data_IF_758397342612
#
_entry.id   IF_758397342612
#
_cell.length_a   1.000
_cell.length_b   1.000
_cell.length_c   1.000
_cell.angle_alpha   90.00
_cell.angle_beta   90.00
_cell.angle_gamma   90.00
#
_symmetry.space_group_name_H-M   'P 1'
#
loop_
_entity.id
_entity.type
_entity.pdbx_description
1 polymer ?
#
# COMPACT_ATOMS: atom_id res chain seq x y z
N UNK A 1 28.27 -44.37 5.99
CA UNK A 1 27.06 -44.46 5.51
C UNK A 1 26.33 -42.77 4.73
N UNK A 2 25.92 -43.12 3.80
CA UNK A 2 25.80 -41.88 2.57
C UNK A 2 24.35 -41.47 2.77
N UNK A 3 24.35 -39.97 2.73
CA UNK A 3 23.06 -39.48 2.63
C UNK A 3 23.42 -38.77 1.51
N UNK A 4 22.72 -38.75 0.53
CA UNK A 4 22.78 -38.34 -1.26
C UNK A 4 21.12 -36.93 -1.22
N UNK A 5 21.60 -35.92 -2.22
CA UNK A 5 20.37 -35.71 -2.59
C UNK A 5 19.92 -34.16 -1.61
N UNK A 6 19.20 -33.18 -1.93
CA UNK A 6 19.06 -32.31 -3.32
C UNK A 6 19.36 -31.19 -3.32
N UNK A 7 20.21 -30.72 -3.90
CA UNK A 7 20.07 -29.12 -4.61
C UNK A 7 18.80 -28.52 -5.50
N UNK A 8 18.02 -28.11 -4.48
CA UNK A 8 17.14 -27.39 -5.33
C UNK A 8 17.96 -25.98 -5.99
N UNK A 9 18.34 -25.70 -6.85
CA UNK A 9 18.53 -25.08 -7.82
C UNK A 9 17.32 -24.21 -8.23
N UNK A 10 17.00 -22.98 -7.13
CA UNK A 10 16.15 -21.87 -7.33
C UNK A 10 16.05 -21.65 -8.59
N UNK A 11 15.04 -21.25 -9.23
CA UNK A 11 15.09 -21.21 -11.02
C UNK A 11 15.59 -19.80 -11.16
N UNK A 12 16.10 -19.31 -12.07
CA UNK A 12 16.23 -17.77 -12.41
C UNK A 12 14.99 -17.74 -13.36
N UNK A 13 13.97 -16.83 -12.87
CA UNK A 13 12.95 -17.29 -14.41
C UNK A 13 13.36 -16.51 -14.95
N UNK A 14 14.03 -16.00 -16.30
CA UNK A 14 14.06 -15.19 -17.53
C UNK A 14 12.94 -14.67 -17.97
N UNK A 15 12.62 -13.12 -16.98
CA UNK A 15 11.82 -12.47 -18.23
C UNK A 15 12.69 -11.26 -18.81
N UNK A 16 13.25 -11.61 -19.91
CA UNK A 16 13.71 -11.04 -21.37
C UNK A 16 12.95 -11.22 -22.18
N UNK A 17 12.77 -9.66 -22.75
CA UNK A 17 11.07 -9.51 -23.40
C UNK A 17 10.27 -8.62 -22.34
N UNK A 18 10.69 -7.62 -22.35
CA UNK A 18 9.28 -6.45 -22.17
C UNK A 18 9.77 -5.60 -23.80
N UNK A 19 9.05 -6.32 -24.86
CA UNK A 19 9.25 -5.42 -25.84
C UNK A 19 8.35 -4.27 -25.73
N UNK A 20 8.78 -3.31 -26.14
CA UNK A 20 8.49 -1.52 -26.20
C UNK A 20 6.90 -1.74 -26.37
N UNK A 21 5.78 -2.19 -25.80
CA UNK A 21 4.46 -1.91 -26.32
C UNK A 21 4.48 -0.63 -25.38
N UNK A 22 4.12 0.43 -25.76
CA UNK A 22 3.79 1.99 -25.15
C UNK A 22 2.57 0.91 -24.46
N UNK A 23 2.46 0.97 -23.25
CA UNK A 23 0.98 0.69 -22.41
C UNK A 23 -0.04 0.86 -22.94
N UNK A 24 -1.03 0.50 -23.45
CA UNK A 24 -2.22 0.52 -23.85
C UNK A 24 -3.08 1.14 -22.42
N UNK A 25 -4.28 2.05 -22.75
CA UNK A 25 -4.66 2.11 -21.42
C UNK A 25 -5.43 1.08 -21.00
N UNK A 26 -5.90 0.13 -21.32
CA UNK A 26 -6.27 -1.53 -20.96
C UNK A 26 -5.16 -1.56 -20.13
N UNK A 27 -3.92 -2.08 -20.60
CA UNK A 27 -2.80 -2.27 -19.60
C UNK A 27 -2.59 -1.43 -18.69
N UNK A 28 -2.64 -0.01 -18.27
CA UNK A 28 -2.58 0.90 -16.95
C UNK A 28 -3.51 0.51 -16.49
N UNK A 29 -4.95 0.57 -17.01
CA UNK A 29 -6.11 -0.26 -15.73
C UNK A 29 -5.66 -1.70 -15.21
N UNK A 30 -5.40 -2.49 -15.59
CA UNK A 30 -5.30 -3.59 -15.36
C UNK A 30 -4.13 -3.73 -14.23
N UNK A 31 -3.24 -3.13 -14.21
CA UNK A 31 -2.26 -2.43 -13.35
C UNK A 31 -3.34 -2.54 -11.94
N UNK A 32 -3.82 -0.98 -12.21
CA UNK A 32 -4.07 -0.24 -10.85
C UNK A 32 -5.45 -0.93 -10.50
N UNK A 33 -6.78 -1.63 -11.23
CA UNK A 33 -7.05 -3.00 -10.27
C UNK A 33 -6.91 -3.27 -9.61
N UNK A 34 -5.89 -4.43 -9.92
CA UNK A 34 -5.07 -5.31 -9.03
C UNK A 34 -4.86 -4.57 -7.87
N UNK A 35 -3.91 -3.22 -8.07
CA UNK A 35 -3.85 -2.93 -6.88
C UNK A 35 -4.74 -2.92 -6.31
N UNK A 36 -5.79 -1.90 -6.77
CA UNK A 36 -7.17 -1.85 -5.47
C UNK A 36 -8.09 -2.95 -5.14
N UNK A 37 -7.61 -4.15 -5.68
CA UNK A 37 -8.19 -5.48 -5.23
C UNK A 37 -7.53 -5.84 -3.87
N UNK A 38 -6.07 -5.84 -3.95
CA UNK A 38 -4.89 -6.25 -3.09
C UNK A 38 -5.15 -5.18 -1.72
N UNK A 39 -5.64 -3.79 -1.91
CA UNK A 39 -5.89 -2.57 -1.04
C UNK A 39 -7.28 -3.25 -0.62
N UNK A 40 -7.97 -3.41 -0.93
CA UNK A 40 -9.74 -3.75 -0.41
C UNK A 40 -9.38 -5.27 0.38
N UNK A 41 -8.48 -5.92 0.19
CA UNK A 41 -8.09 -7.35 1.09
C UNK A 41 -7.16 -6.89 2.28
N UNK A 42 -6.72 -5.89 2.29
CA UNK A 42 -5.87 -5.23 3.04
C UNK A 42 -6.97 -4.55 4.32
N UNK A 43 -7.67 -3.63 4.60
CA UNK A 43 -8.21 -3.24 4.74
C UNK A 43 -9.73 -3.72 5.26
N UNK A 44 -9.81 -5.14 4.80
CA UNK A 44 -10.14 -6.01 5.28
C UNK A 44 -10.14 -6.95 6.32
N UNK A 45 -8.89 -6.95 6.19
CA UNK A 45 -7.27 -7.77 7.55
C UNK A 45 -7.59 -6.51 8.54
N UNK A 46 -7.44 -5.08 8.04
CA UNK A 46 -7.17 -4.27 8.94
C UNK A 46 -8.25 -3.98 10.11
N UNK A 47 -9.61 -4.32 9.17
CA UNK A 47 -10.52 -4.26 9.91
C UNK A 47 -10.84 -5.46 10.76
N UNK A 48 -10.20 -6.62 10.88
CA UNK A 48 -10.31 -7.43 11.44
C UNK A 48 -9.69 -7.57 12.65
N UNK A 49 -8.06 -6.67 12.59
CA UNK A 49 -7.45 -6.80 13.69
C UNK A 49 -7.94 -5.51 14.31
N UNK A 50 -8.66 -4.65 14.29
CA UNK A 50 -9.33 -3.66 15.01
C UNK A 50 -10.37 -3.94 15.76
N UNK A 51 -11.09 -4.82 15.40
CA UNK A 51 -12.16 -5.42 16.27
C UNK A 51 -11.53 -6.34 17.50
N UNK A 52 -10.03 -7.18 17.43
CA UNK A 52 -9.64 -7.42 18.57
C UNK A 52 -8.97 -5.91 19.52
N UNK A 53 -8.75 -5.84 20.72
CA UNK A 53 -8.45 -4.46 21.67
C UNK A 53 -7.30 -4.17 20.89
N UNK A 54 -7.14 -3.22 20.53
CA UNK A 54 -6.33 -2.04 19.77
C UNK A 54 -4.91 -2.05 20.76
N UNK A 55 -4.46 -2.98 20.58
CA UNK A 55 -3.29 -3.40 21.03
C UNK A 55 -2.00 -2.56 20.18
N UNK A 56 -0.84 -2.51 20.84
CA UNK A 56 0.35 -1.63 20.51
C UNK A 56 0.83 -2.81 19.37
N UNK A 57 0.44 -4.30 19.51
CA UNK A 57 1.04 -4.76 18.44
C UNK A 57 0.37 -4.67 17.05
N UNK A 58 -1.19 -4.44 17.02
CA UNK A 58 -2.15 -4.66 16.36
C UNK A 58 -1.81 -3.03 15.55
N UNK A 59 -1.05 -2.25 15.94
CA UNK A 59 -1.08 -1.08 15.39
C UNK A 59 0.14 -0.98 14.44
N UNK A 60 1.54 -1.74 14.92
CA UNK A 60 2.27 -1.76 14.62
C UNK A 60 1.87 -2.48 13.51
N UNK A 61 0.91 -3.78 13.40
CA UNK A 61 1.18 -4.93 12.06
C UNK A 61 0.04 -3.71 11.32
N UNK A 62 -0.42 -3.11 11.40
CA UNK A 62 -1.53 -2.55 10.17
C UNK A 62 -0.60 -1.05 9.60
N UNK A 63 0.62 -0.73 10.57
CA UNK A 63 1.65 0.20 9.56
C UNK A 63 2.71 -0.59 8.78
N UNK A 64 2.81 -1.95 9.31
CA UNK A 64 3.51 -2.69 8.20
C UNK A 64 2.68 -3.20 7.33
N UNK A 65 1.56 -3.22 7.39
CA UNK A 65 0.52 -4.02 5.91
C UNK A 65 0.48 -2.10 5.24
N UNK A 66 0.10 -0.94 5.39
CA UNK A 66 0.15 -0.26 4.93
C UNK A 66 1.42 0.48 4.40
N UNK A 67 2.19 0.09 4.90
CA UNK A 67 3.86 0.69 4.29
C UNK A 67 4.33 -0.72 3.22
N UNK A 68 3.74 -1.30 3.35
CA UNK A 68 4.15 -3.01 2.53
C UNK A 68 3.14 -2.25 1.07
N UNK A 69 1.93 -1.66 1.25
CA UNK A 69 1.05 -1.86 0.05
C UNK A 69 1.76 -0.22 -0.47
N UNK A 70 2.41 0.68 0.32
CA UNK A 70 2.48 1.81 -0.04
C UNK A 70 3.89 1.56 -1.23
N UNK A 71 5.15 0.74 -0.97
CA UNK A 71 5.55 0.43 -1.77
C UNK A 71 5.33 -0.23 -3.17
N UNK A 72 4.01 -1.28 -2.81
CA UNK A 72 3.95 -2.54 -4.02
C UNK A 72 3.16 -0.89 -4.62
N UNK A 73 2.15 0.17 -4.44
CA UNK A 73 1.60 1.32 -4.93
C UNK A 73 2.76 1.92 -5.81
N UNK A 74 4.13 2.58 -5.04
CA UNK A 74 4.97 2.97 -5.89
C UNK A 74 5.47 2.41 -6.58
N UNK A 75 5.52 1.31 -6.65
CA UNK A 75 6.18 0.19 -7.53
C UNK A 75 5.66 0.05 -8.98
N UNK A 76 4.45 0.26 -8.72
CA UNK A 76 4.07 -0.19 -9.82
C UNK A 76 3.67 1.65 -11.19
N UNK A 77 4.18 2.40 -10.42
CA UNK A 77 4.14 3.73 -11.42
C UNK A 77 5.04 3.28 -12.83
N UNK A 78 6.26 2.66 -12.58
CA UNK A 78 6.65 2.38 -14.08
C UNK A 78 5.90 1.42 -14.87
N UNK A 79 4.97 0.93 -14.37
CA UNK A 79 4.23 -0.25 -15.00
C UNK A 79 3.09 0.42 -16.21
N UNK A 80 2.84 1.86 -15.90
CA UNK A 80 1.55 2.48 -16.15
C UNK A 80 2.05 3.70 -17.22
N UNK A 81 1.42 3.70 -18.72
CA UNK A 81 2.36 4.64 -19.46
C UNK A 81 1.56 6.07 -19.46
N UNK A 82 0.15 6.26 -18.91
CA UNK A 82 -0.48 7.62 -18.29
C UNK A 82 0.27 8.36 -17.35
N UNK A 83 0.86 9.77 -17.72
CA UNK A 83 1.48 10.80 -16.48
C UNK A 83 0.59 11.03 -15.49
N UNK A 84 -0.79 10.96 -15.62
CA UNK A 84 -2.13 11.49 -14.30
C UNK A 84 -2.33 10.08 -13.75
N UNK A 85 -1.95 8.87 -14.31
CA UNK A 85 -2.02 8.00 -13.36
C UNK A 85 -1.28 7.50 -12.50
N UNK A 86 0.31 7.89 -13.01
CA UNK A 86 1.38 7.92 -12.51
C UNK A 86 1.36 9.01 -11.06
N UNK A 87 1.00 10.02 -11.60
CA UNK A 87 1.08 10.92 -10.30
C UNK A 87 -0.20 10.12 -8.93
N UNK A 88 -1.65 10.01 -9.52
CA UNK A 88 -2.44 9.18 -8.87
C UNK A 88 -1.95 8.30 -8.07
N UNK A 89 -1.36 7.41 -8.86
CA UNK A 89 -0.70 6.16 -8.04
C UNK A 89 0.36 6.58 -6.96
N UNK A 90 1.29 7.91 -6.80
CA UNK A 90 1.94 8.08 -6.26
C UNK A 90 1.19 8.61 -5.10
N UNK A 91 0.67 9.38 -5.33
CA UNK A 91 -0.05 10.29 -3.93
C UNK A 91 -1.31 9.15 -3.40
N UNK A 92 -1.52 8.04 -3.91
CA UNK A 92 -2.34 7.07 -2.79
C UNK A 92 -1.09 6.29 -2.58
N UNK A 93 0.37 5.93 -2.47
CA UNK A 93 1.34 5.36 -2.21
C UNK A 93 1.88 6.28 -1.25
N UNK A 94 1.86 7.73 -1.16
CA UNK A 94 2.01 8.84 -0.27
C UNK A 94 1.16 8.77 0.76
N UNK A 95 -0.30 8.63 0.77
CA UNK A 95 -1.20 8.45 1.47
C UNK A 95 -1.24 7.55 2.78
N UNK A 96 -0.88 5.97 1.71
CA UNK A 96 -0.58 5.19 2.47
C UNK A 96 0.85 4.83 3.72
N UNK A 97 2.20 5.59 3.70
CA UNK A 97 3.12 5.63 3.84
C UNK A 97 2.84 7.01 4.77
N UNK A 98 2.06 7.95 4.85
CA UNK A 98 1.44 8.75 5.86
C UNK A 98 1.08 8.10 7.06
N UNK A 99 -0.39 7.20 6.60
CA UNK A 99 -1.39 6.36 7.30
C UNK A 99 -0.13 5.38 8.11
N UNK A 100 0.56 4.37 7.61
CA UNK A 100 1.87 3.81 8.42
C UNK A 100 2.73 4.60 9.54
N UNK A 101 3.01 5.34 9.29
CA UNK A 101 3.65 6.75 10.31
C UNK A 101 2.66 6.96 11.15
N UNK A 102 1.43 7.32 10.82
CA UNK A 102 0.36 7.74 12.11
C UNK A 102 0.13 6.48 13.03
N UNK A 103 -0.08 5.20 12.35
CA UNK A 103 0.02 4.07 12.93
C UNK A 103 0.99 3.70 14.04
N UNK A 104 2.34 3.96 13.51
CA UNK A 104 3.74 3.84 14.17
C UNK A 104 3.25 4.79 15.22
N UNK A 105 3.42 5.77 15.10
CA UNK A 105 3.35 7.20 16.20
C UNK A 105 2.28 6.82 17.36
N UNK A 106 1.21 6.41 17.12
CA UNK A 106 0.20 5.79 17.66
C UNK A 106 0.51 4.95 18.95
N UNK A 107 1.37 3.62 18.39
CA UNK A 107 2.20 2.62 19.18
C UNK A 107 3.17 3.46 20.05
N UNK A 108 3.61 3.84 19.48
CA UNK A 108 4.42 4.33 20.13
C UNK A 108 4.32 5.61 21.18
N UNK A 109 3.39 6.22 21.35
CA UNK A 109 3.26 7.41 21.65
C UNK A 109 2.23 6.82 23.11
N UNK A 110 2.00 5.41 23.06
CA UNK A 110 0.94 4.29 24.41
C UNK A 110 2.46 3.56 25.09
N UNK A 111 3.21 3.93 24.88
CA UNK A 111 3.81 2.66 25.25
C UNK A 111 5.15 4.02 26.44
N UNK A 112 5.48 5.21 26.29
CA UNK A 112 6.39 5.54 27.32
C UNK A 112 6.07 7.28 27.36
N UNK A 113 5.55 8.04 28.76
CA UNK A 113 5.99 9.64 28.59
C UNK A 113 4.89 10.32 28.73
N UNK A 114 4.74 10.66 29.99
CA UNK A 114 3.94 11.98 29.95
C UNK A 114 3.92 12.95 28.89
N UNK A 115 2.56 13.64 28.11
CA UNK A 115 2.85 14.89 27.97
C UNK A 115 2.82 15.82 26.77
N UNK A 116 2.13 15.77 25.92
CA UNK A 116 2.71 16.90 25.59
C UNK A 116 3.41 16.68 23.99
N UNK A 117 3.09 15.65 22.75
CA UNK A 117 2.98 15.36 21.69
C UNK A 117 2.24 15.78 21.33
N UNK A 118 2.37 16.55 20.40
CA UNK A 118 0.83 17.16 19.41
C UNK A 118 -0.11 16.34 19.21
N UNK A 119 -1.20 15.97 19.59
CA UNK A 119 -2.24 15.23 19.27
C UNK A 119 -3.06 15.61 17.81
N UNK A 120 -2.80 17.10 17.90
CA UNK A 120 -3.34 17.78 16.67
C UNK A 120 -2.68 17.18 15.93
N UNK A 121 -1.43 17.13 15.31
CA UNK A 121 -0.32 16.83 14.46
C UNK A 121 -1.10 15.53 13.97
N UNK A 122 -1.15 14.38 14.59
CA UNK A 122 -0.99 13.22 14.38
C UNK A 122 -2.79 12.96 13.71
N UNK A 123 -3.77 13.75 14.23
CA UNK A 123 -5.04 13.66 13.68
C UNK A 123 -5.06 14.24 12.49
N UNK A 124 -4.26 15.54 12.79
CA UNK A 124 -4.06 16.09 11.11
C UNK A 124 -3.58 15.27 10.04
N UNK A 125 -2.62 14.54 9.85
CA UNK A 125 -1.93 13.78 9.34
C UNK A 125 -3.01 12.42 9.32
N UNK A 126 -3.59 11.91 9.85
CA UNK A 126 -4.30 10.98 9.70
C UNK A 126 -5.41 11.33 9.10
N UNK A 127 -6.15 12.50 8.34
CA UNK A 127 -6.94 13.36 7.99
C UNK A 127 -6.63 13.12 6.55
N UNK A 128 -5.20 13.91 6.74
CA UNK A 128 -4.50 14.29 5.57
C UNK A 128 -3.94 13.12 4.53
N UNK A 129 -3.72 11.77 5.27
CA UNK A 129 -3.56 10.25 4.69
C UNK A 129 -5.02 9.59 3.90
N UNK A 130 -5.81 9.67 5.10
CA UNK A 130 -7.18 9.31 4.30
C UNK A 130 -7.87 10.65 3.22
N UNK A 131 -7.34 11.39 3.26
CA UNK A 131 -7.58 12.41 2.00
C UNK A 131 -6.83 12.36 1.03
N UNK A 132 -5.61 12.25 0.91
CA UNK A 132 -4.48 11.64 -0.32
C UNK A 132 -5.11 10.04 -0.63
N UNK A 133 -5.23 9.09 -0.34
CA UNK A 133 -5.52 7.72 0.00
C UNK A 133 -6.99 8.02 -0.99
N UNK A 134 -8.17 8.60 -0.62
CA UNK A 134 -9.20 8.73 -1.29
C UNK A 134 -9.41 9.69 -2.62
N UNK A 135 -9.35 10.78 -2.90
CA UNK A 135 -8.61 11.35 -3.89
C UNK A 135 -8.04 10.30 -4.88
N UNK A 136 -6.97 10.26 -4.37
CA UNK A 136 -6.04 9.64 -5.54
C UNK A 136 -7.04 8.83 -6.07
N UNK A 137 -7.74 7.14 -5.23
CA UNK A 137 -8.45 6.04 -5.51
C UNK A 137 -9.82 6.64 -6.21
N UNK A 138 -10.19 7.43 -6.50
CA UNK A 138 -11.47 8.05 -7.05
C UNK A 138 -11.26 9.04 -8.40
N UNK A 139 -9.80 9.46 -8.69
CA UNK A 139 -9.06 9.95 -9.62
C UNK A 139 -8.93 8.92 -10.46
N UNK A 140 -8.22 7.57 -9.93
CA UNK A 140 -7.38 6.55 -10.46
C UNK A 140 -8.98 5.78 -11.01
N UNK A 141 -10.51 5.77 -9.90
CA UNK A 141 -11.80 5.16 -10.60
C UNK A 141 -12.22 5.40 -11.69
N UNK A 142 -11.84 6.61 -11.88
CA UNK A 142 -12.64 7.88 -12.84
C UNK A 142 -11.84 7.37 -14.22
N UNK A 143 -10.57 6.81 -14.26
CA UNK A 143 -9.82 6.39 -15.66
C UNK A 143 -10.11 4.88 -15.76
N UNK A 144 -10.09 4.37 -14.35
CA UNK A 144 -10.07 2.87 -14.50
C UNK A 144 -11.46 2.44 -13.77
N UNK A 145 -12.19 2.24 -14.53
CA UNK A 145 -13.63 2.07 -13.69
C UNK A 145 -13.83 0.64 -12.75
N UNK A 146 -13.23 -0.30 -13.19
CA UNK A 146 -13.42 -1.89 -12.63
C UNK A 146 -12.19 -1.35 -10.83
N UNK A 147 -11.81 -0.48 -10.91
CA UNK A 147 -10.76 -0.06 -9.27
C UNK A 147 -11.92 -0.01 -8.39
N UNK A 148 -11.76 -1.23 -7.42
CA UNK A 148 -12.53 -1.32 -6.09
C UNK A 148 -12.16 -0.02 -5.63
N UNK A 149 -13.39 0.93 -5.54
CA UNK A 149 -13.44 2.41 -4.19
C UNK A 149 -13.42 1.65 -2.87
N UNK A 150 -12.34 2.25 -2.13
CA UNK A 150 -12.79 1.72 -0.83
C UNK A 150 -13.43 3.16 0.15
#
# INVERSE_FOLDING_TARGET
MGFTVILLAASITFWALHDGHGSTPQGDCAVIEQLGHEWAAMKKSITALSNGAGETKDLIAIADQESAMSSKIRAAESSVSAQTLKEQLIRWADGAALSAQVQRAAATSSSGQNGQTSTNSTDADAVRAGTMTYSATAALHQACPNLPVS
#
